data_IF_292253466507
#
_entry.id   IF_292253466507
#
_cell.length_a   1.000
_cell.length_b   1.000
_cell.length_c   1.000
_cell.angle_alpha   90.00
_cell.angle_beta   90.00
_cell.angle_gamma   90.00
#
_symmetry.space_group_name_H-M   'P 1'
#
loop_
_entity.id
_entity.type
_entity.pdbx_description
1 polymer ?
#
# COMPACT_ATOMS: atom_id res chain seq x y z
N UNK A 1 18.00 -15.39 17.33
CA UNK A 1 17.40 -16.89 18.01
C UNK A 1 16.90 -16.50 19.23
N UNK A 2 16.92 -15.23 20.21
CA UNK A 2 16.22 -15.31 21.72
C UNK A 2 14.78 -14.03 21.51
N UNK A 3 14.93 -13.79 20.34
CA UNK A 3 13.55 -12.26 19.95
C UNK A 3 12.49 -13.42 19.62
N UNK A 4 12.47 -14.80 19.17
CA UNK A 4 11.70 -15.16 18.52
C UNK A 4 10.25 -15.85 18.96
N UNK A 5 10.35 -15.85 20.04
CA UNK A 5 9.68 -16.70 21.25
C UNK A 5 8.59 -15.52 22.49
N UNK A 6 8.91 -14.43 22.11
CA UNK A 6 8.55 -13.26 22.58
C UNK A 6 6.92 -12.34 21.78
N UNK A 7 6.70 -12.57 20.51
CA UNK A 7 5.65 -12.23 20.33
C UNK A 7 4.42 -12.56 19.72
N UNK A 8 4.39 -13.67 20.55
CA UNK A 8 3.06 -14.60 20.26
C UNK A 8 1.52 -14.36 20.30
N UNK A 9 1.83 -13.01 20.80
CA UNK A 9 0.31 -12.20 21.35
C UNK A 9 0.05 -11.61 20.34
N UNK A 10 -0.01 -11.25 19.35
CA UNK A 10 -0.32 -10.18 18.42
C UNK A 10 -1.59 -10.41 17.74
N UNK A 11 -2.23 -11.35 17.27
CA UNK A 11 -3.63 -12.19 16.81
C UNK A 11 -4.76 -11.63 16.79
N UNK A 12 -4.93 -10.86 17.88
CA UNK A 12 -6.54 -10.47 18.28
C UNK A 12 -6.85 -8.93 18.30
N UNK A 13 -7.08 -8.35 17.01
CA UNK A 13 -8.08 -6.95 16.95
C UNK A 13 -8.07 -6.98 15.39
N UNK A 14 -9.55 -7.59 15.33
CA UNK A 14 -10.06 -6.32 13.99
C UNK A 14 -11.10 -7.05 13.18
N UNK A 15 -11.88 -8.63 13.61
CA UNK A 15 -13.06 -9.38 12.97
C UNK A 15 -13.88 -8.70 13.31
N UNK A 16 -14.86 -8.03 12.43
CA UNK A 16 -16.18 -7.70 12.81
C UNK A 16 -16.89 -8.59 11.48
N UNK A 17 -17.47 -9.90 12.06
CA UNK A 17 -18.19 -10.73 11.14
C UNK A 17 -19.62 -10.18 11.18
N UNK A 18 -20.04 -10.44 9.93
CA UNK A 18 -21.74 -10.23 9.54
C UNK A 18 -21.92 -11.64 9.53
N UNK A 19 -22.66 -12.14 10.45
CA UNK A 19 -23.57 -13.68 10.51
C UNK A 19 -24.69 -13.37 9.43
N UNK A 20 -24.09 -14.23 8.78
CA UNK A 20 -25.74 -14.76 8.32
C UNK A 20 -26.19 -16.32 8.60
N UNK A 21 -27.37 -16.16 8.87
CA UNK A 21 -27.71 -17.61 9.84
C UNK A 21 -28.41 -18.30 8.03
N UNK A 22 -28.35 -19.46 8.47
CA UNK A 22 -28.87 -20.69 7.92
C UNK A 22 -29.09 -21.95 8.76
N UNK A 23 -30.29 -22.46 9.10
CA UNK A 23 -30.43 -23.52 9.90
C UNK A 23 -30.51 -24.85 8.96
N UNK A 24 -30.06 -25.58 9.56
CA UNK A 24 -30.28 -27.35 9.16
C UNK A 24 -29.04 -28.73 9.45
N UNK A 25 -29.11 -29.07 10.31
CA UNK A 25 -29.91 -30.56 11.19
C UNK A 25 -29.36 -31.67 10.50
N UNK A 26 -29.00 -32.53 11.65
CA UNK A 26 -28.89 -33.78 11.07
C UNK A 26 -27.44 -35.07 11.10
N UNK A 27 -26.89 -35.28 12.59
CA UNK A 27 -26.52 -36.50 13.11
C UNK A 27 -26.05 -37.30 12.30
N UNK A 28 -24.79 -38.08 12.81
CA UNK A 28 -24.31 -39.48 12.86
C UNK A 28 -23.84 -40.60 12.01
N UNK A 29 -22.47 -41.09 12.63
CA UNK A 29 -22.01 -41.92 12.83
C UNK A 29 -21.00 -43.06 11.80
N UNK A 30 -20.03 -42.76 12.12
CA UNK A 30 -19.14 -44.46 11.84
C UNK A 30 -19.27 -45.13 11.29
N UNK A 31 -17.89 -45.69 10.70
CA UNK A 31 -17.47 -47.52 10.49
C UNK A 31 -17.13 -47.97 9.16
N UNK A 32 -15.53 -47.72 9.39
CA UNK A 32 -15.03 -48.96 9.41
C UNK A 32 -15.17 -50.11 7.66
N UNK A 33 -14.21 -50.40 7.11
CA UNK A 33 -13.55 -51.15 6.99
C UNK A 33 -14.23 -51.86 5.05
N UNK A 34 -12.92 -52.09 3.99
CA UNK A 34 -12.51 -53.11 3.49
C UNK A 34 -13.33 -54.16 2.51
N UNK A 35 -12.39 -54.05 1.35
CA UNK A 35 -12.35 -54.58 0.41
C UNK A 35 -12.85 -55.72 -0.71
N UNK A 36 -12.67 -55.87 -1.94
CA UNK A 36 -12.83 -56.25 -2.65
C UNK A 36 -13.72 -56.85 -4.04
N UNK A 37 -13.31 -56.60 -5.34
CA UNK A 37 -13.74 -57.47 -6.36
C UNK A 37 -15.42 -57.96 -7.15
N UNK A 38 -15.00 -57.38 -7.88
CA UNK A 38 -15.68 -58.34 -9.17
C UNK A 38 -16.60 -56.95 -9.97
N UNK A 39 -16.37 -57.43 -11.44
CA UNK A 39 -17.25 -56.69 -12.36
C UNK A 39 -17.78 -58.25 -12.64
N UNK A 40 -19.05 -58.11 -14.15
CA UNK A 40 -19.51 -57.05 -15.01
C UNK A 40 -20.61 -57.21 -14.93
N UNK A 41 -21.43 -56.32 -15.68
CA UNK A 41 -22.75 -56.66 -17.04
C UNK A 41 -23.69 -55.28 -16.94
N UNK A 42 -23.47 -55.10 -17.95
CA UNK A 42 -24.59 -54.17 -18.89
C UNK A 42 -26.07 -54.14 -18.03
N UNK A 43 -26.79 -52.89 -18.40
CA UNK A 43 -27.75 -52.69 -18.86
C UNK A 43 -28.29 -50.92 -18.61
N UNK A 44 -28.12 -50.48 -19.31
CA UNK A 44 -28.95 -49.10 -20.40
C UNK A 44 -29.86 -48.74 -19.36
N UNK A 45 -29.94 -47.88 -18.75
CA UNK A 45 -31.44 -47.16 -18.45
C UNK A 45 -30.99 -45.26 -18.50
N UNK A 46 -31.96 -44.55 -19.51
CA UNK A 46 -31.97 -43.25 -19.75
C UNK A 46 -31.89 -42.08 -18.37
N UNK A 47 -30.67 -41.27 -18.34
CA UNK A 47 -30.85 -40.30 -17.64
C UNK A 47 -31.48 -39.04 -17.99
N UNK A 48 -32.39 -38.36 -17.22
CA UNK A 48 -32.19 -36.90 -17.66
C UNK A 48 -31.92 -36.01 -17.65
N UNK A 49 -31.99 -35.00 -18.91
CA UNK A 49 -31.06 -34.11 -19.31
C UNK A 49 -31.06 -33.17 -18.03
N UNK A 50 -29.73 -32.87 -17.93
CA UNK A 50 -29.59 -31.65 -16.81
C UNK A 50 -29.78 -30.33 -17.40
N UNK A 51 -30.57 -29.42 -16.81
CA UNK A 51 -30.49 -28.26 -17.14
C UNK A 51 -29.19 -27.37 -17.26
N UNK A 52 -28.86 -27.11 -18.86
CA UNK A 52 -27.91 -26.22 -19.00
C UNK A 52 -27.73 -25.19 -18.41
N UNK A 53 -27.16 -24.62 -17.26
CA UNK A 53 -26.78 -23.71 -16.69
C UNK A 53 -26.34 -22.32 -18.00
N UNK A 54 -27.31 -21.30 -17.93
CA UNK A 54 -27.09 -20.05 -18.72
C UNK A 54 -26.03 -19.73 -18.42
N UNK A 55 -24.71 -19.59 -19.57
CA UNK A 55 -23.41 -18.92 -19.74
C UNK A 55 -24.27 -17.28 -19.48
N UNK A 56 -23.72 -16.43 -19.18
CA UNK A 56 -24.04 -14.99 -18.94
C UNK A 56 -23.43 -15.17 -20.29
N UNK A 57 -23.92 -13.76 -21.31
CA UNK A 57 -23.29 -13.62 -22.92
C UNK A 57 -22.08 -13.24 -22.43
N UNK A 58 -21.04 -13.36 -22.69
CA UNK A 58 -19.69 -12.98 -23.04
C UNK A 58 -20.02 -11.78 -23.60
N UNK A 59 -20.05 -10.75 -23.09
CA UNK A 59 -19.82 -9.19 -23.44
C UNK A 59 -19.25 -9.36 -25.26
N UNK A 60 -20.00 -8.85 -26.46
CA UNK A 60 -19.61 -8.55 -27.24
C UNK A 60 -18.29 -7.36 -27.55
N UNK A 61 -17.24 -8.23 -28.13
CA UNK A 61 -15.78 -6.68 -28.11
C UNK A 61 -16.24 -5.81 -28.60
N UNK A 62 -16.28 -4.37 -27.87
CA UNK A 62 -16.83 -2.87 -28.10
C UNK A 62 -16.31 -2.14 -29.36
N UNK A 63 -14.52 -3.08 -29.22
CA UNK A 63 -13.58 -2.60 -30.33
C UNK A 63 -13.25 -1.20 -29.80
N UNK A 64 -13.62 -0.01 -28.93
CA UNK A 64 -12.83 0.91 -28.42
C UNK A 64 -11.60 0.69 -27.76
N UNK A 65 -10.61 1.25 -27.99
CA UNK A 65 -9.10 1.38 -27.75
C UNK A 65 -9.25 3.14 -26.83
N UNK A 66 -8.84 2.66 -25.57
CA UNK A 66 -8.36 3.95 -24.66
C UNK A 66 -7.24 4.56 -24.28
N UNK A 67 -6.24 5.06 -24.14
CA UNK A 67 -4.84 5.56 -23.93
C UNK A 67 -4.68 6.36 -22.91
N UNK A 68 -3.99 5.38 -21.82
CA UNK A 68 -3.70 5.76 -20.38
C UNK A 68 -2.26 5.70 -20.09
N UNK A 69 -2.18 6.75 -19.65
CA UNK A 69 -0.78 7.00 -19.06
C UNK A 69 -0.72 7.13 -17.51
N UNK A 70 0.16 6.35 -17.07
CA UNK A 70 0.66 6.68 -15.45
C UNK A 70 1.65 7.41 -15.77
N UNK A 71 1.26 8.33 -15.14
CA UNK A 71 2.92 9.35 -14.52
C UNK A 71 3.48 9.34 -13.41
N UNK A 72 4.63 8.63 -12.90
CA UNK A 72 4.89 8.12 -11.89
C UNK A 72 6.28 8.95 -11.37
N UNK A 73 5.86 9.18 -10.07
CA UNK A 73 7.08 9.87 -9.54
C UNK A 73 8.36 9.38 -9.16
N UNK A 74 8.71 7.95 -9.19
CA UNK A 74 9.75 7.18 -9.56
C UNK A 74 9.58 6.31 -10.65
N UNK A 75 10.67 6.08 -11.28
CA UNK A 75 10.39 4.41 -12.42
C UNK A 75 11.14 3.55 -11.56
N UNK A 76 12.32 3.59 -10.27
CA UNK A 76 13.18 2.83 -9.81
C UNK A 76 12.67 2.50 -8.24
N UNK A 77 11.37 3.48 -8.03
CA UNK A 77 11.79 2.97 -6.36
C UNK A 77 10.28 1.78 -6.10
N UNK A 78 10.02 1.14 -5.38
CA UNK A 78 9.52 -0.16 -5.45
C UNK A 78 8.18 -0.26 -5.13
N UNK A 79 7.53 0.86 -4.03
CA UNK A 79 6.57 1.68 -3.87
C UNK A 79 5.22 2.11 -5.11
N UNK A 80 6.06 2.85 -6.29
CA UNK A 80 5.63 2.98 -7.37
C UNK A 80 5.60 2.11 -8.24
N UNK A 81 6.41 1.05 -8.31
CA UNK A 81 6.40 0.18 -9.48
C UNK A 81 5.86 -0.98 -9.11
N UNK A 82 4.95 -1.26 -7.45
CA UNK A 82 4.21 -1.69 -6.60
C UNK A 82 2.37 -1.36 -7.33
N UNK A 83 2.38 0.23 -7.58
CA UNK A 83 1.20 0.94 -8.01
C UNK A 83 0.54 0.40 -9.60
N UNK A 84 1.95 0.11 -10.11
CA UNK A 84 2.25 0.03 -11.51
C UNK A 84 1.85 -1.73 -11.86
N UNK A 85 1.97 -2.10 -10.99
CA UNK A 85 1.62 -3.90 -11.09
C UNK A 85 0.17 -3.95 -10.94
N UNK A 86 -0.41 -3.06 -9.96
CA UNK A 86 -2.10 -2.68 -9.99
C UNK A 86 -2.51 -2.51 -11.39
N UNK A 87 -1.86 -1.53 -11.71
CA UNK A 87 -2.52 -1.11 -13.05
C UNK A 87 -2.49 -1.96 -13.83
N UNK A 88 -1.56 -2.85 -14.13
CA UNK A 88 -0.76 -3.64 -15.37
C UNK A 88 -2.12 -4.63 -15.20
N UNK A 89 -2.52 -5.46 -13.73
CA UNK A 89 -3.26 -6.03 -13.77
C UNK A 89 -4.87 -5.73 -13.82
N UNK A 90 -5.77 -4.31 -13.85
CA UNK A 90 -6.43 -3.62 -14.02
C UNK A 90 -7.05 -3.58 -15.16
N UNK A 91 -5.61 -3.59 -16.31
CA UNK A 91 -5.72 -3.23 -17.49
C UNK A 91 -6.19 -5.18 -18.30
N UNK A 92 -5.36 -5.90 -17.81
CA UNK A 92 -5.95 -7.38 -18.14
C UNK A 92 -7.61 -7.53 -17.85
N UNK A 93 -8.10 -7.01 -16.55
CA UNK A 93 -8.71 -7.43 -15.71
C UNK A 93 -10.02 -6.52 -16.22
N UNK A 94 -10.16 -5.41 -16.82
CA UNK A 94 -10.96 -4.35 -17.45
C UNK A 94 -11.40 -4.56 -19.16
N UNK A 95 -10.29 -5.16 -19.88
CA UNK A 95 -9.96 -5.72 -21.15
C UNK A 95 -11.12 -6.58 -21.23
N UNK A 96 -10.76 -7.95 -20.65
CA UNK A 96 -11.46 -9.11 -20.35
C UNK A 96 -12.99 -8.80 -19.92
N UNK A 97 -13.32 -7.90 -19.15
CA UNK A 97 -14.56 -7.57 -18.58
C UNK A 97 -15.46 -6.86 -19.76
N UNK A 98 -14.74 -5.90 -20.16
CA UNK A 98 -15.56 -4.88 -21.16
C UNK A 98 -15.40 -4.96 -22.83
N UNK A 99 -14.26 -6.14 -23.26
CA UNK A 99 -14.19 -6.08 -24.19
C UNK A 99 -13.60 -4.71 -25.64
N UNK A 100 -12.95 -4.46 -24.09
CA UNK A 100 -11.68 -3.07 -25.01
C UNK A 100 -10.28 -3.19 -25.22
N UNK A 101 -9.74 -2.56 -25.63
CA UNK A 101 -8.26 -2.10 -26.07
C UNK A 101 -7.76 -1.22 -25.01
N UNK A 102 -6.60 -1.19 -24.16
CA UNK A 102 -6.30 -0.08 -23.23
C UNK A 102 -4.30 -0.43 -23.85
N UNK A 103 -3.97 0.86 -24.09
CA UNK A 103 -3.05 1.36 -24.19
C UNK A 103 -2.09 1.90 -23.25
N UNK A 104 -1.52 1.19 -22.03
CA UNK A 104 -1.40 1.77 -21.15
C UNK A 104 0.33 2.09 -21.22
N UNK A 105 0.82 3.19 -20.98
CA UNK A 105 2.05 3.28 -20.78
C UNK A 105 2.69 4.21 -19.61
N UNK A 106 3.65 4.25 -18.82
CA UNK A 106 4.21 4.65 -18.04
C UNK A 106 5.77 5.61 -18.39
N UNK A 107 5.43 7.19 -17.66
CA UNK A 107 6.55 7.79 -17.66
C UNK A 107 6.42 8.44 -16.52
N UNK A 108 7.95 8.96 -16.34
CA UNK A 108 8.17 9.73 -15.09
C UNK A 108 9.92 9.91 -15.08
N UNK A 109 10.14 10.08 -13.24
CA UNK A 109 11.42 10.34 -13.48
C UNK A 109 12.45 9.15 -13.00
N UNK A 110 13.90 9.13 -12.53
CA UNK A 110 14.33 7.76 -11.75
C UNK A 110 13.78 7.89 -10.72
N UNK A 111 14.01 9.30 -10.27
CA UNK A 111 13.89 9.46 -8.27
C UNK A 111 12.88 10.48 -7.93
N UNK A 112 11.86 9.88 -6.88
CA UNK A 112 11.63 11.27 -6.40
C UNK A 112 11.98 12.84 -6.16
N UNK A 113 13.45 12.91 -6.31
CA UNK A 113 13.53 13.88 -5.91
C UNK A 113 13.59 15.15 -7.23
N UNK A 114 13.61 13.92 -8.58
CA UNK A 114 13.71 15.08 -9.53
C UNK A 114 12.50 15.63 -10.33
N UNK A 115 11.85 16.52 -9.20
CA UNK A 115 10.53 17.23 -9.19
C UNK A 115 10.14 18.03 -10.12
N UNK A 116 11.38 18.73 -10.94
CA UNK A 116 11.34 19.06 -12.52
C UNK A 116 11.08 18.18 -13.08
N UNK A 117 11.60 16.96 -13.39
CA UNK A 117 11.22 16.13 -14.54
C UNK A 117 10.25 15.55 -14.69
N UNK A 118 9.56 14.97 -13.30
CA UNK A 118 7.99 15.11 -12.80
C UNK A 118 7.37 16.05 -13.86
N UNK A 119 7.19 16.87 -13.27
CA UNK A 119 6.52 18.24 -14.28
C UNK A 119 6.51 17.92 -15.55
N UNK A 120 7.78 17.96 -16.17
CA UNK A 120 7.88 17.90 -17.54
C UNK A 120 7.14 16.32 -18.00
N UNK A 121 7.04 15.69 -17.47
CA UNK A 121 6.89 14.40 -17.58
C UNK A 121 4.66 13.99 -17.80
N UNK A 122 4.76 14.95 -16.95
CA UNK A 122 3.14 15.24 -16.57
C UNK A 122 2.57 16.05 -17.95
N UNK A 123 3.16 17.05 -18.29
CA UNK A 123 3.35 17.80 -19.41
C UNK A 123 3.11 17.77 -20.44
N UNK A 124 3.97 16.31 -20.86
CA UNK A 124 4.25 15.84 -22.03
C UNK A 124 2.78 15.05 -22.23
N UNK A 125 2.68 13.85 -20.92
CA UNK A 125 1.92 13.45 -21.41
C UNK A 125 0.31 13.61 -21.35
N UNK A 126 0.01 15.01 -21.09
CA UNK A 126 -1.52 16.29 -21.51
C UNK A 126 -0.97 16.19 -22.60
N UNK A 127 -0.02 16.61 -23.28
CA UNK A 127 0.56 16.90 -24.75
C UNK A 127 0.36 16.03 -25.85
N UNK A 128 0.54 14.54 -25.07
CA UNK A 128 0.25 13.14 -26.25
C UNK A 128 -1.46 12.92 -26.60
N UNK A 129 -2.32 13.98 -25.41
CA UNK A 129 -3.76 13.78 -25.34
C UNK A 129 -4.56 12.60 -25.66
N UNK A 130 -3.93 11.65 -24.26
CA UNK A 130 -4.09 10.30 -23.67
C UNK A 130 -6.01 10.68 -22.85
N UNK A 131 -6.41 9.28 -23.29
CA UNK A 131 -8.21 9.61 -22.17
C UNK A 131 -8.01 10.01 -21.24
N UNK A 132 -6.78 9.81 -20.47
CA UNK A 132 -6.54 9.31 -18.98
C UNK A 132 -5.59 9.64 -18.71
N UNK A 133 -4.99 10.33 -17.39
CA UNK A 133 -3.52 10.17 -16.84
C UNK A 133 -3.98 9.85 -15.29
N UNK A 134 -3.47 8.53 -14.66
CA UNK A 134 -2.84 8.50 -13.25
C UNK A 134 -1.87 8.89 -13.08
N UNK A 135 -1.97 9.79 -11.84
CA UNK A 135 -0.30 9.97 -10.92
C UNK A 135 -0.38 10.16 -9.96
N UNK A 136 0.40 10.51 -9.02
CA UNK A 136 0.55 11.27 -7.82
C UNK A 136 1.28 12.50 -7.71
N UNK A 137 0.94 13.30 -6.65
CA UNK A 137 1.12 14.75 -6.72
C UNK A 137 2.36 15.00 -5.53
N UNK A 138 3.65 14.94 -5.97
CA UNK A 138 5.04 15.30 -4.91
C UNK A 138 4.80 16.74 -4.81
N UNK A 139 4.14 17.45 -5.63
CA UNK A 139 4.62 19.07 -5.67
C UNK A 139 3.79 19.87 -5.90
N UNK A 140 2.17 19.54 -4.85
CA UNK A 140 0.70 20.06 -5.48
C UNK A 140 0.98 21.34 -5.63
N UNK A 141 1.52 22.26 -5.37
CA UNK A 141 1.34 23.81 -6.34
C UNK A 141 1.58 23.79 -7.17
N UNK A 142 2.34 23.19 -7.86
CA UNK A 142 2.64 22.90 -9.37
C UNK A 142 1.50 21.90 -10.31
N UNK A 143 1.51 20.94 -9.62
CA UNK A 143 0.71 19.58 -10.17
C UNK A 143 -0.95 20.34 -10.01
N UNK A 144 -1.11 21.21 -9.58
CA UNK A 144 -2.44 21.90 -9.91
C UNK A 144 -2.99 22.12 -10.80
N UNK A 145 -2.18 23.20 -11.37
CA UNK A 145 -2.58 23.87 -12.29
C UNK A 145 -2.56 22.99 -13.94
N UNK A 146 -1.18 21.73 -13.52
CA UNK A 146 -1.68 21.19 -14.96
C UNK A 146 -2.93 20.33 -14.82
N UNK A 147 -3.06 19.69 -14.01
CA UNK A 147 -4.16 18.85 -13.54
C UNK A 147 -5.55 19.29 -14.24
N UNK A 148 -5.37 20.73 -13.46
CA UNK A 148 -6.72 21.35 -14.17
C UNK A 148 -6.87 21.46 -15.83
N UNK A 149 -5.71 22.04 -16.24
CA UNK A 149 -5.37 21.83 -17.64
C UNK A 149 -6.00 20.94 -18.28
N UNK A 150 -5.76 19.55 -17.87
CA UNK A 150 -5.87 18.45 -18.42
C UNK A 150 -7.36 17.85 -18.70
N UNK A 151 -7.97 18.19 -17.39
CA UNK A 151 -9.35 18.10 -17.20
C UNK A 151 -10.74 18.81 -17.98
N UNK A 152 -9.57 20.07 -18.29
CA UNK A 152 -10.61 21.27 -19.12
C UNK A 152 -10.03 20.93 -20.22
N UNK A 153 -9.28 20.34 -20.99
CA UNK A 153 -9.19 19.08 -22.05
C UNK A 153 -9.85 18.03 -22.14
N UNK A 154 -10.51 17.29 -21.05
CA UNK A 154 -11.30 16.15 -21.19
C UNK A 154 -10.60 15.13 -21.02
N UNK A 155 -9.38 15.32 -20.69
CA UNK A 155 -8.82 14.15 -19.67
C UNK A 155 -8.87 13.67 -18.65
N UNK A 156 -9.48 12.37 -18.07
CA UNK A 156 -9.29 11.69 -16.45
C UNK A 156 -8.23 11.62 -16.08
N UNK A 157 -8.21 12.50 -14.88
CA UNK A 157 -7.17 12.62 -14.04
C UNK A 157 -7.57 11.57 -13.02
N UNK A 158 -6.69 10.78 -12.56
CA UNK A 158 -6.52 10.47 -11.03
C UNK A 158 -5.38 10.44 -10.38
N UNK A 159 -5.78 10.64 -9.32
CA UNK A 159 -4.53 10.10 -8.20
C UNK A 159 -4.24 9.08 -7.54
N UNK A 160 -2.95 8.39 -6.78
CA UNK A 160 -3.11 8.00 -5.70
C UNK A 160 -1.85 8.05 -5.21
N UNK A 161 -1.89 7.56 -3.77
CA UNK A 161 -1.03 8.14 -2.43
C UNK A 161 -0.55 9.38 -2.00
N UNK A 162 -0.47 9.96 -3.34
CA UNK A 162 -0.52 11.74 -2.84
C UNK A 162 -1.36 12.69 -3.73
N UNK A 163 -2.22 13.64 -3.44
CA UNK A 163 -3.41 14.32 -3.62
C UNK A 163 -2.45 15.72 -4.21
N UNK A 164 -3.41 16.30 -4.48
CA UNK A 164 -3.70 17.84 -4.47
C UNK A 164 -3.72 18.53 -3.36
N UNK A 165 -4.64 18.03 -2.45
CA UNK A 165 -4.63 18.73 -1.08
C UNK A 165 -5.27 17.00 -0.14
N UNK A 166 -5.35 17.85 1.42
CA UNK A 166 -6.21 17.16 2.45
C UNK A 166 -6.83 16.61 1.70
N UNK A 167 -7.57 14.88 2.50
CA UNK A 167 -8.56 14.07 2.71
C UNK A 167 -10.24 14.93 2.61
N UNK A 168 -10.29 15.94 3.75
CA UNK A 168 -11.25 16.45 4.48
C UNK A 168 -11.17 17.93 3.75
N UNK A 169 -10.44 18.48 2.63
CA UNK A 169 -10.09 19.42 1.29
C UNK A 169 -10.90 19.21 0.76
N UNK A 170 -11.54 20.69 0.02
CA UNK A 170 -12.32 20.41 -1.67
C UNK A 170 -12.10 21.00 -1.95
N UNK A 171 -11.12 22.14 -1.76
CA UNK A 171 -10.58 23.20 -2.76
C UNK A 171 -10.08 23.08 -4.16
N UNK A 172 -9.91 22.07 -4.34
CA UNK A 172 -8.98 21.70 -5.68
C UNK A 172 -10.29 20.63 -6.38
N UNK A 173 -11.29 20.30 -5.77
CA UNK A 173 -12.03 18.99 -6.18
C UNK A 173 -12.03 19.11 -7.48
N UNK A 174 -12.16 20.45 -8.29
CA UNK A 174 -12.46 20.55 -9.71
C UNK A 174 -10.83 19.66 -10.65
N UNK A 175 -9.98 19.77 -10.23
CA UNK A 175 -8.82 19.70 -10.27
C UNK A 175 -8.15 18.06 -10.99
N UNK A 176 -9.48 16.92 -10.75
CA UNK A 176 -9.07 15.83 -10.80
C UNK A 176 -10.13 15.18 -10.67
N UNK A 177 -10.72 13.89 -10.96
CA UNK A 177 -11.88 12.70 -11.19
C UNK A 177 -12.09 11.87 -9.51
N UNK A 178 -11.08 11.48 -9.63
CA UNK A 178 -10.75 10.24 -7.92
C UNK A 178 -9.18 10.64 -7.91
N UNK A 179 -9.27 10.13 -5.98
CA UNK A 179 -7.80 10.14 -5.70
C UNK A 179 -8.49 8.70 -4.95
N UNK A 180 -7.07 8.30 -4.57
CA UNK A 180 -7.08 6.71 -3.86
C UNK A 180 -5.93 6.80 -3.06
N UNK A 181 -6.12 6.82 -1.72
CA UNK A 181 -4.72 7.36 -0.64
C UNK A 181 -5.28 5.93 0.53
N UNK A 182 -4.07 6.08 1.34
CA UNK A 182 -3.93 5.52 2.46
C UNK A 182 -4.11 6.58 3.35
N UNK A 183 -4.60 6.87 4.51
CA UNK A 183 -4.35 8.52 5.59
C UNK A 183 -3.33 7.94 6.53
N UNK A 184 -2.91 9.10 5.65
CA UNK A 184 -1.07 9.60 6.50
C UNK A 184 -1.25 9.70 8.00
N UNK A 185 -2.87 10.26 8.41
CA UNK A 185 -2.75 10.18 10.05
C UNK A 185 -3.17 8.93 10.34
N UNK A 186 -3.70 8.29 10.42
CA UNK A 186 -3.97 6.79 10.76
C UNK A 186 -3.02 5.98 10.59
N UNK A 187 -1.75 5.91 9.55
CA UNK A 187 -0.44 5.61 9.74
C UNK A 187 0.43 5.78 10.99
N UNK A 188 0.14 7.25 11.07
CA UNK A 188 0.83 7.55 12.00
C UNK A 188 0.50 7.42 13.64
N UNK A 189 -0.88 7.58 13.79
CA UNK A 189 -1.40 6.96 14.53
C UNK A 189 -1.20 5.31 14.76
N UNK A 190 -1.23 4.71 14.23
CA UNK A 190 -1.17 2.95 14.05
C UNK A 190 0.55 3.48 14.55
N UNK A 191 1.93 3.78 14.02
CA UNK A 191 2.78 3.40 14.55
C UNK A 191 2.85 3.69 15.93
N UNK A 192 2.24 4.98 16.32
CA UNK A 192 2.74 5.36 17.60
C UNK A 192 2.12 4.24 18.71
N UNK A 193 0.81 3.55 18.08
CA UNK A 193 0.44 2.75 18.81
C UNK A 193 1.27 1.71 18.95
N UNK A 194 1.71 0.85 18.16
CA UNK A 194 2.54 -0.35 17.70
C UNK A 194 3.89 0.19 18.77
N UNK A 195 4.24 1.17 18.91
CA UNK A 195 5.83 1.63 19.47
C UNK A 195 5.30 1.41 20.34
N UNK A 196 4.45 2.07 21.33
CA UNK A 196 4.54 2.38 22.84
C UNK A 196 4.13 0.54 23.36
N UNK A 197 3.13 0.00 22.18
CA UNK A 197 3.01 -1.61 22.41
C UNK A 197 4.40 -2.37 22.28
N UNK A 198 4.79 -2.35 21.54
CA UNK A 198 6.15 -2.98 21.28
C UNK A 198 7.62 -2.87 22.16
N UNK A 199 7.24 -1.33 22.66
CA UNK A 199 8.46 -1.21 24.00
C UNK A 199 7.47 -1.81 25.31
N UNK A 200 6.46 -2.11 25.58
CA UNK A 200 6.01 -2.52 26.66
C UNK A 200 6.32 -4.07 26.76
N UNK A 201 6.27 -4.82 25.22
CA UNK A 201 6.45 -6.01 25.38
C UNK A 201 7.78 -6.30 25.70
N UNK A 202 8.48 -5.46 25.18
CA UNK A 202 10.33 -5.82 24.95
C UNK A 202 10.73 -5.27 26.63
N UNK A 203 10.60 -5.30 27.76
CA UNK A 203 10.24 -4.57 28.98
C UNK A 203 11.22 -3.18 28.40
N UNK A 204 11.03 -2.46 27.72
CA UNK A 204 11.76 -1.01 27.67
C UNK A 204 11.06 -0.15 28.05
N UNK A 205 12.13 0.66 28.87
CA UNK A 205 11.52 1.64 29.64
C UNK A 205 10.99 2.97 29.04
N UNK A 206 9.52 3.44 28.85
CA UNK A 206 9.43 4.34 28.41
C UNK A 206 9.43 5.79 28.56
N UNK A 207 11.11 5.80 28.55
CA UNK A 207 11.47 7.15 29.24
C UNK A 207 12.93 7.08 28.63
N UNK A 208 12.51 8.21 27.68
CA UNK A 208 13.82 8.19 26.39
C UNK A 208 13.25 9.05 25.70
N UNK A 209 14.20 8.86 24.76
CA UNK A 209 14.14 9.60 22.91
C UNK A 209 13.41 8.52 21.84
N UNK A 210 12.81 9.07 20.72
CA UNK A 210 12.59 8.37 20.03
C UNK A 210 12.94 9.13 18.38
N UNK A 211 13.65 8.99 17.16
CA UNK A 211 13.89 9.35 16.64
C UNK A 211 12.99 9.06 15.21
N UNK A 212 12.73 10.23 14.67
CA UNK A 212 11.54 10.12 12.96
C UNK A 212 12.64 10.41 11.90
N UNK A 213 12.04 9.89 10.73
CA UNK A 213 13.22 10.02 9.63
C UNK A 213 12.00 9.84 8.67
N UNK A 214 12.14 10.88 7.53
CA UNK A 214 11.23 11.13 6.59
C UNK A 214 12.17 11.44 5.05
N UNK A 215 11.06 11.56 3.89
CA UNK A 215 12.18 11.56 2.55
C UNK A 215 12.41 13.70 2.63
N UNK A 216 11.17 13.93 1.92
CA UNK A 216 10.76 15.50 2.22
C UNK A 216 9.43 16.10 2.82
N UNK A 217 9.35 17.47 2.72
CA UNK A 217 8.47 18.19 3.48
C UNK A 217 7.22 17.87 2.24
N UNK A 218 6.00 17.23 2.58
CA UNK A 218 4.50 17.28 1.74
C UNK A 218 3.45 17.31 2.57
N UNK A 219 2.98 18.54 2.71
CA UNK A 219 1.81 18.51 2.88
C UNK A 219 0.89 17.10 3.34
N UNK A 220 0.53 16.50 2.19
CA UNK A 220 -0.69 15.26 2.43
C UNK A 220 0.41 14.63 3.37
N UNK A 221 1.59 14.00 3.19
CA UNK A 221 2.10 13.04 3.74
C UNK A 221 2.74 13.72 5.56
N UNK A 222 2.72 15.10 5.79
CA UNK A 222 3.26 15.49 7.05
C UNK A 222 1.94 14.79 8.28
N UNK A 223 0.62 14.78 8.12
CA UNK A 223 -0.15 13.99 9.49
C UNK A 223 0.14 12.85 9.69
N UNK A 224 1.55 11.75 9.07
CA UNK A 224 2.21 10.87 9.13
C UNK A 224 3.38 10.77 10.00
N UNK A 225 3.75 12.11 10.24
CA UNK A 225 4.96 12.47 11.31
C UNK A 225 4.07 12.99 12.31
N UNK A 226 3.23 14.14 12.37
CA UNK A 226 2.82 14.62 13.31
C UNK A 226 1.49 14.32 14.11
N UNK A 227 0.74 13.15 13.76
CA UNK A 227 -0.05 12.02 14.27
C UNK A 227 0.82 11.07 15.41
N UNK A 228 1.98 10.63 14.70
CA UNK A 228 2.95 9.91 15.54
C UNK A 228 3.16 10.47 16.86
N UNK A 229 4.08 11.76 16.73
CA UNK A 229 4.72 12.10 17.65
C UNK A 229 3.39 12.78 18.76
N UNK A 230 2.67 12.76 18.33
CA UNK A 230 1.66 13.67 18.87
C UNK A 230 0.68 12.13 19.83
N UNK A 231 0.84 10.94 19.22
CA UNK A 231 0.19 9.99 20.16
C UNK A 231 1.06 9.39 20.80
N UNK A 232 2.40 9.34 20.48
CA UNK A 232 3.88 9.26 21.59
C UNK A 232 3.41 9.65 22.68
N UNK A 233 3.74 11.14 22.38
CA UNK A 233 3.90 12.24 23.71
C UNK A 233 2.41 12.37 24.69
N UNK A 234 1.32 12.09 24.03
CA UNK A 234 0.49 11.75 24.74
C UNK A 234 -0.45 10.70 25.45
N UNK A 235 0.82 9.75 25.09
CA UNK A 235 0.17 7.99 25.92
C UNK A 235 1.81 7.86 26.49
N UNK A 236 2.64 8.56 26.75
CA UNK A 236 4.27 8.53 27.54
C UNK A 236 5.00 9.64 28.10
N UNK A 237 6.30 9.49 28.36
CA UNK A 237 6.81 10.56 28.84
C UNK A 237 7.95 10.30 27.95
N UNK A 238 7.70 9.82 26.61
CA UNK A 238 8.90 9.69 25.91
C UNK A 238 8.70 11.29 25.07
N UNK A 239 10.27 11.64 24.87
CA UNK A 239 10.54 12.62 23.76
C UNK A 239 10.45 12.18 22.09
N UNK A 240 9.50 12.62 21.24
CA UNK A 240 9.51 12.25 20.09
C UNK A 240 10.23 13.28 19.35
N UNK A 241 11.45 12.99 19.00
CA UNK A 241 12.44 13.84 18.37
C UNK A 241 11.82 15.38 16.97
N UNK A 242 12.48 15.83 16.56
CA UNK A 242 11.87 16.42 15.28
C UNK A 242 12.51 15.95 14.19
N UNK A 243 11.54 15.28 12.75
CA UNK A 243 11.52 15.01 11.74
C UNK A 243 12.89 14.98 11.07
N UNK A 244 14.13 14.43 10.58
CA UNK A 244 15.09 14.58 10.04
C UNK A 244 14.37 14.37 8.41
N UNK A 245 14.58 14.85 7.56
CA UNK A 245 14.53 14.71 5.89
C UNK A 245 15.98 13.92 5.39
N UNK A 246 15.48 12.83 4.52
CA UNK A 246 16.91 12.34 3.65
C UNK A 246 16.66 12.72 2.55
N UNK A 247 15.80 13.55 1.82
CA UNK A 247 15.47 13.51 0.59
C UNK A 247 15.30 12.94 -0.30
N UNK A 248 15.34 11.34 0.10
CA UNK A 248 15.23 9.76 -0.58
C UNK A 248 16.80 9.99 -1.08
N UNK A 249 17.26 9.88 -0.05
CA UNK A 249 18.52 9.60 0.04
C UNK A 249 19.19 8.29 0.65
N UNK A 250 19.50 7.52 0.47
CA UNK A 250 19.59 6.08 1.21
C UNK A 250 20.77 6.61 2.42
N UNK A 251 22.10 7.09 1.31
CA UNK A 251 23.31 7.37 2.54
C UNK A 251 22.67 8.24 3.58
N UNK A 252 22.17 9.17 2.93
CA UNK A 252 21.61 9.97 4.49
C UNK A 252 20.52 9.47 5.23
N UNK A 253 19.85 9.30 4.73
CA UNK A 253 19.05 8.13 5.90
C UNK A 253 19.46 7.11 7.18
N UNK A 254 20.86 7.10 6.32
CA UNK A 254 21.35 6.29 7.24
C UNK A 254 22.26 6.31 8.19
N UNK A 255 23.23 7.55 7.27
CA UNK A 255 24.27 8.37 8.22
C UNK A 255 23.22 9.88 9.24
N UNK A 256 21.82 9.89 8.75
CA UNK A 256 20.88 10.47 9.80
C UNK A 256 21.00 10.00 11.31
N UNK A 257 20.36 8.69 11.14
CA UNK A 257 20.33 7.43 11.91
C UNK A 257 21.26 7.28 13.11
N UNK A 258 22.56 7.21 12.17
CA UNK A 258 24.04 6.91 12.84
C UNK A 258 24.35 8.05 14.03
N UNK A 259 23.73 8.96 13.49
CA UNK A 259 24.39 10.43 14.57
C UNK A 259 22.90 10.32 15.46
N UNK A 260 21.81 9.86 15.60
CA UNK A 260 21.07 9.73 16.29
C UNK A 260 21.63 8.98 17.53
N UNK A 261 22.00 7.61 16.82
CA UNK A 261 22.96 6.59 18.00
C UNK A 261 23.66 7.16 18.31
N UNK A 262 24.45 7.99 17.78
CA UNK A 262 25.67 8.10 18.48
C UNK A 262 25.51 9.59 19.98
N UNK A 263 24.70 10.08 19.25
CA UNK A 263 24.15 11.67 20.24
C UNK A 263 23.22 11.37 21.50
N UNK A 264 22.13 9.75 21.30
CA UNK A 264 21.47 9.59 22.67
C UNK A 264 22.02 8.73 23.10
N UNK A 265 22.34 7.40 22.47
CA UNK A 265 23.03 6.47 22.67
C UNK A 265 22.02 5.54 23.84
N UNK A 266 22.43 5.32 24.96
CA UNK A 266 21.42 4.48 25.57
C UNK A 266 19.61 5.08 25.77
N UNK A 267 19.21 6.60 25.65
CA UNK A 267 18.57 6.99 25.67
C UNK A 267 17.97 7.00 24.24
N UNK A 268 18.04 6.67 22.99
CA UNK A 268 17.63 6.22 21.86
C UNK A 268 17.06 4.73 22.54
N UNK A 269 15.23 5.19 22.59
CA UNK A 269 14.33 3.63 22.96
C UNK A 269 13.47 3.16 21.55
N UNK A 270 13.53 3.79 20.33
CA UNK A 270 12.70 3.55 18.94
C UNK A 270 12.92 5.15 18.12
N UNK A 271 13.11 4.11 16.72
CA UNK A 271 13.13 4.80 15.56
C UNK A 271 12.13 4.51 14.62
N UNK A 272 11.33 5.62 14.11
CA UNK A 272 9.87 5.70 13.04
C UNK A 272 10.73 6.00 11.61
N UNK A 273 10.41 5.46 10.83
CA UNK A 273 11.27 5.52 8.96
C UNK A 273 9.72 6.10 8.58
N UNK A 274 9.07 6.64 8.19
CA UNK A 274 8.02 7.30 7.54
C UNK A 274 7.70 6.80 5.89
N UNK A 275 8.36 6.33 5.50
CA UNK A 275 8.83 5.53 3.87
C UNK A 275 9.73 4.96 3.83
N UNK A 276 10.17 3.72 2.61
CA UNK A 276 10.61 2.75 2.80
C UNK A 276 12.59 3.04 2.67
N UNK A 277 12.68 4.40 1.79
CA UNK A 277 14.08 5.01 1.97
C UNK A 277 14.77 5.15 3.54
N UNK A 278 13.31 5.83 4.60
CA UNK A 278 13.94 5.79 5.64
C UNK A 278 13.75 4.40 6.52
N UNK A 279 13.06 3.47 6.09
CA UNK A 279 13.18 2.48 6.87
C UNK A 279 14.37 1.66 6.70
N UNK A 280 14.99 1.23 5.06
CA UNK A 280 16.12 0.94 4.91
C UNK A 280 17.57 1.59 5.39
N UNK A 281 17.16 2.83 5.51
CA UNK A 281 18.60 3.65 6.15
C UNK A 281 18.43 3.53 7.63
N UNK A 282 17.50 2.54 8.68
CA UNK A 282 16.97 2.76 9.73
C UNK A 282 17.62 1.34 10.13
N UNK A 283 16.88 0.67 8.91
CA UNK A 283 17.84 -0.93 8.99
C UNK A 283 19.48 -1.34 9.06
N UNK A 284 20.25 -0.15 8.38
CA UNK A 284 21.33 -0.59 7.98
C UNK A 284 21.91 0.30 9.40
N UNK A 285 21.37 1.31 9.88
CA UNK A 285 21.96 1.57 10.81
C UNK A 285 21.98 1.24 11.94
N UNK A 286 20.97 0.81 12.49
CA UNK A 286 20.71 -0.38 13.57
C UNK A 286 21.80 -1.83 13.59
N UNK A 287 21.63 -2.52 12.46
CA UNK A 287 22.43 -3.79 11.60
C UNK A 287 24.21 -2.95 12.36
N UNK A 288 24.31 -1.94 11.66
CA UNK A 288 25.95 -1.31 12.06
C UNK A 288 26.48 -1.33 13.60
N UNK A 289 25.17 -0.69 14.01
CA UNK A 289 25.41 -0.20 15.57
C UNK A 289 25.04 -1.72 16.42
N UNK A 290 24.79 -2.42 15.99
CA UNK A 290 24.49 -3.47 16.60
C UNK A 290 23.52 -3.36 17.91
N UNK A 291 22.45 -2.99 18.24
CA UNK A 291 21.21 -2.43 18.82
C UNK A 291 20.38 -2.44 18.88
N UNK A 292 19.72 -3.65 17.87
CA UNK A 292 18.29 -4.07 17.15
C UNK A 292 17.82 -4.71 18.70
N UNK A 293 18.27 -5.40 19.43
CA UNK A 293 17.93 -5.98 20.94
C UNK A 293 17.30 -4.46 21.70
N UNK A 294 17.87 -3.24 21.25
CA UNK A 294 17.49 -2.28 22.72
C UNK A 294 17.25 -1.32 22.06
N UNK A 295 16.55 -1.07 20.61
CA UNK A 295 15.44 -0.49 20.41
C UNK A 295 14.27 -0.62 19.57
N UNK A 296 13.22 -0.04 19.37
CA UNK A 296 11.77 -0.81 18.58
C UNK A 296 12.24 0.54 17.45
N UNK A 297 12.17 -0.22 16.00
CA UNK A 297 12.56 0.19 14.92
C UNK A 297 10.96 -0.11 14.04
N UNK A 298 10.09 0.72 12.99
CA UNK A 298 9.32 1.01 12.70
C UNK A 298 9.73 2.06 11.16
N UNK A 299 9.62 0.71 9.99
CA UNK A 299 9.21 1.29 8.52
C UNK A 299 7.98 1.58 8.21
N UNK A 300 7.35 2.37 7.31
CA UNK A 300 6.25 2.36 6.51
C UNK A 300 6.65 1.99 5.14
N UNK A 301 5.96 1.35 4.30
CA UNK A 301 5.63 0.42 2.82
C UNK A 301 6.84 -0.40 3.48
N UNK A 302 6.65 -0.90 1.86
CA UNK A 302 8.21 -2.15 1.54
C UNK A 302 8.67 -2.33 0.73
N UNK A 303 10.18 -2.56 0.51
CA UNK A 303 10.99 -3.08 -0.36
C UNK A 303 11.69 -4.53 0.21
N UNK A 304 12.48 -5.20 -0.72
CA UNK A 304 13.53 -6.25 -0.81
C UNK A 304 14.19 -6.25 0.77
N UNK A 305 14.41 -4.64 0.88
CA UNK A 305 15.68 -4.77 1.97
C UNK A 305 15.05 -4.64 3.21
N UNK A 306 13.75 -3.79 2.90
CA UNK A 306 12.87 -3.81 4.33
C UNK A 306 12.42 -5.18 4.74
N UNK A 307 11.84 -5.55 4.29
CA UNK A 307 11.02 -7.26 3.88
C UNK A 307 12.46 -8.03 4.90
N UNK A 308 13.70 -7.80 4.21
CA UNK A 308 14.93 -8.74 4.67
C UNK A 308 15.20 -7.95 6.32
N UNK A 309 14.96 -7.00 6.18
CA UNK A 309 15.47 -6.36 7.73
C UNK A 309 14.34 -6.32 8.66
N UNK A 310 13.17 -6.87 8.24
CA UNK A 310 12.17 -7.35 8.94
C UNK A 310 12.26 -8.98 9.45
N UNK A 311 12.90 -9.71 9.08
CA UNK A 311 12.96 -11.03 8.69
C UNK A 311 14.05 -11.15 9.68
N UNK A 312 15.09 -10.26 9.62
CA UNK A 312 16.40 -11.02 10.28
C UNK A 312 16.17 -9.80 11.07
N UNK A 313 15.35 -9.00 12.14
CA UNK A 313 14.90 -8.20 13.26
C UNK A 313 15.62 -6.92 13.29
N UNK A 314 15.93 -6.46 12.23
CA UNK A 314 16.70 -5.21 12.23
C UNK A 314 15.58 -4.03 12.30
N UNK A 315 14.04 -4.55 11.75
CA UNK A 315 13.20 -3.38 11.82
C UNK A 315 11.91 -4.91 12.24
N UNK A 316 11.18 -4.25 13.48
CA UNK A 316 10.15 -4.71 14.23
C UNK A 316 8.37 -5.13 13.41
N UNK A 317 8.74 -3.78 13.08
CA UNK A 317 7.12 -3.96 12.31
C UNK A 317 7.04 -3.28 10.83
N UNK A 318 6.42 -3.36 9.97
CA UNK A 318 6.20 -2.63 8.73
C UNK A 318 4.89 -1.97 8.46
N UNK A 319 4.52 -0.79 8.43
CA UNK A 319 3.29 -0.05 7.94
C UNK A 319 3.12 0.01 6.63
N UNK A 320 2.56 -1.26 6.40
CA UNK A 320 2.15 -1.07 4.74
C UNK A 320 0.93 -0.17 4.24
N UNK A 321 1.49 0.40 3.31
CA UNK A 321 -0.15 0.94 2.48
C UNK A 321 -0.57 0.14 1.07
N UNK A 322 -1.29 -0.28 0.65
CA UNK A 322 -1.95 -1.45 0.08
C UNK A 322 -1.47 -0.07 -1.46
N UNK A 323 0.02 -0.65 -1.76
CA UNK A 323 0.46 0.72 -2.98
C UNK A 323 -0.34 0.13 -4.08
N UNK A 324 -0.38 -1.87 -4.40
CA UNK A 324 -1.30 -2.09 -5.60
C UNK A 324 -2.54 -2.42 -5.47
N UNK A 325 -3.42 -1.93 -4.87
CA UNK A 325 -4.79 -1.53 -4.62
C UNK A 325 -4.98 -0.08 -4.71
N UNK A 326 -4.44 0.80 -4.56
CA UNK A 326 -4.29 2.24 -5.31
C UNK A 326 -4.11 2.39 -6.30
N UNK A 327 -3.31 1.79 -6.99
CA UNK A 327 -3.10 1.62 -8.42
C UNK A 327 -3.96 0.68 -9.36
N UNK A 328 -4.24 -0.23 -9.18
CA UNK A 328 -5.72 -1.16 -9.24
C UNK A 328 -6.58 -0.24 -9.59
N UNK A 329 -7.50 0.26 -8.15
CA UNK A 329 -8.56 0.98 -8.18
C UNK A 329 -8.25 2.28 -8.86
N UNK A 330 -7.43 2.72 -9.29
CA UNK A 330 -7.10 4.01 -9.84
C UNK A 330 -7.53 4.10 -11.63
N UNK A 331 -6.93 3.12 -12.02
CA UNK A 331 -6.52 2.57 -13.10
C UNK A 331 -8.36 2.34 -13.90
N UNK A 332 -8.31 1.35 -13.05
CA UNK A 332 -10.25 0.61 -12.85
C UNK A 332 -11.04 1.86 -13.30
N UNK A 333 -11.46 2.85 -12.36
CA UNK A 333 -12.45 3.67 -12.16
C UNK A 333 -11.95 4.73 -13.38
N UNK A 334 -10.76 4.82 -13.68
CA UNK A 334 -10.43 5.91 -15.20
C UNK A 334 -11.29 4.99 -16.16
N UNK A 335 -10.77 3.71 -16.38
CA UNK A 335 -11.79 2.75 -17.42
C UNK A 335 -13.17 3.13 -17.33
N UNK A 336 -13.68 2.86 -16.43
CA UNK A 336 -14.99 3.08 -15.94
C UNK A 336 -15.81 4.68 -16.21
N UNK A 337 -15.00 5.48 -15.83
CA UNK A 337 -15.10 6.68 -15.82
C UNK A 337 -15.46 7.17 -17.41
N UNK A 338 -14.11 6.42 -18.63
CA UNK A 338 -14.91 6.77 -19.71
C UNK A 338 -15.85 5.49 -20.54
N UNK A 339 -15.75 5.07 -20.06
CA UNK A 339 -16.89 4.33 -20.63
C UNK A 339 -18.55 4.95 -20.52
N UNK A 340 -18.90 5.10 -18.71
CA UNK A 340 -20.38 5.55 -18.93
C UNK A 340 -20.26 6.98 -18.73
N UNK A 341 -18.95 7.87 -19.44
CA UNK A 341 -18.83 9.44 -18.81
C UNK A 341 -19.26 9.85 -18.13
N UNK A 342 -19.13 9.48 -16.92
CA UNK A 342 -19.37 10.00 -15.58
C UNK A 342 -18.49 9.06 -14.61
N UNK A 343 -17.75 9.65 -13.43
CA UNK A 343 -17.25 9.05 -11.95
C UNK A 343 -18.15 8.20 -11.69
N UNK A 344 -17.80 6.42 -11.93
CA UNK A 344 -18.89 5.62 -11.08
C UNK A 344 -18.77 5.82 -9.35
N UNK A 345 -17.76 6.12 -9.30
CA UNK A 345 -17.63 6.77 -7.44
C UNK A 345 -19.00 8.04 -6.82
N UNK A 346 -19.21 7.52 -5.56
CA UNK A 346 -19.78 9.01 -5.30
C UNK A 346 -18.89 9.70 -4.21
N UNK A 347 -17.69 9.02 -4.06
CA UNK A 347 -17.07 9.84 -3.09
C UNK A 347 -15.62 10.19 -3.70
N UNK A 348 -15.23 11.37 -3.88
CA UNK A 348 -14.20 11.53 -4.73
C UNK A 348 -12.60 11.28 -4.37
N UNK A 349 -12.83 10.86 -3.04
CA UNK A 349 -11.56 10.99 -1.99
C UNK A 349 -11.92 9.17 -1.45
N UNK A 350 -11.04 8.10 -2.07
CA UNK A 350 -11.12 7.03 -1.14
C UNK A 350 -9.89 6.34 -0.39
N UNK A 351 -10.25 6.49 1.09
CA UNK A 351 -9.59 6.14 1.91
C UNK A 351 -9.24 4.14 1.98
N UNK A 352 -7.74 4.17 1.93
CA UNK A 352 -7.72 2.63 1.85
C UNK A 352 -6.82 2.66 3.17
N UNK A 353 -7.52 1.45 4.23
CA UNK A 353 -7.03 1.58 5.76
C UNK A 353 -4.92 1.10 5.38
N UNK A 354 -4.69 1.33 6.42
CA UNK A 354 -2.88 1.16 6.67
C UNK A 354 -2.57 -0.47 7.29
N UNK A 355 -1.89 -1.04 7.12
CA UNK A 355 -1.86 -2.83 7.70
C UNK A 355 -0.72 -2.98 8.31
N UNK A 356 -0.27 -3.37 9.90
CA UNK A 356 0.81 -3.71 10.34
C UNK A 356 1.52 -5.38 9.69
N UNK A 357 2.68 -5.10 9.41
CA UNK A 357 2.99 -6.24 8.84
C UNK A 357 3.95 -6.95 10.11
N UNK A 358 4.65 -8.08 10.83
CA UNK A 358 5.58 -8.35 11.74
C UNK A 358 5.72 -9.65 11.89
N UNK A 359 6.80 -10.54 11.84
CA UNK A 359 7.41 -11.44 11.31
C UNK A 359 6.55 -12.35 11.99
N UNK A 360 5.09 -12.28 12.90
CA UNK A 360 4.42 -13.06 13.14
C UNK A 360 3.16 -13.41 11.88
N UNK A 361 3.04 -12.34 11.02
CA UNK A 361 2.04 -12.64 9.81
C UNK A 361 2.87 -12.32 8.37
N UNK A 362 4.02 -11.94 8.34
CA UNK A 362 4.27 -11.36 6.73
C UNK A 362 4.20 -12.72 5.74
N UNK A 363 4.47 -14.21 6.73
CA UNK A 363 4.27 -14.93 5.58
C UNK A 363 2.67 -15.40 5.13
N UNK A 364 1.75 -14.85 6.07
CA UNK A 364 0.55 -15.04 5.85
C UNK A 364 -0.02 -14.95 3.86
N UNK A 365 -0.73 -15.47 3.44
CA UNK A 365 -0.81 -15.08 1.76
C UNK A 365 -0.96 -13.77 1.69
N UNK A 366 -2.37 -12.93 2.25
CA UNK A 366 -2.64 -11.78 2.47
C UNK A 366 -1.47 -10.60 2.59
N UNK A 367 -0.71 -10.41 3.53
CA UNK A 367 0.48 -9.74 4.24
C UNK A 367 1.54 -10.19 3.59
N UNK A 368 2.11 -11.46 2.63
CA UNK A 368 2.99 -11.53 1.82
C UNK A 368 2.95 -10.44 0.51
N UNK A 369 1.43 -10.94 0.18
CA UNK A 369 0.94 -10.33 -1.25
C UNK A 369 1.43 -8.54 -1.28
N UNK A 370 0.87 -8.08 0.07
CA UNK A 370 1.11 -6.56 0.34
C UNK A 370 2.27 -6.30 0.81
N UNK A 371 2.86 -6.61 1.03
CA UNK A 371 5.03 -6.64 1.41
C UNK A 371 5.76 -6.84 -0.23
N UNK A 372 5.26 -7.75 -1.14
CA UNK A 372 5.55 -7.73 -2.10
C UNK A 372 4.31 -8.06 -3.45
N UNK A 373 3.71 -6.92 -3.55
CA UNK A 373 2.99 -7.06 -4.61
C UNK A 373 3.38 -7.75 -6.42
N UNK A 374 4.79 -8.14 -6.46
CA UNK A 374 5.81 -8.63 -7.38
C UNK A 374 4.79 -10.73 -7.66
N UNK A 375 4.50 -10.48 -6.62
CA UNK A 375 3.61 -12.37 -6.42
C UNK A 375 2.42 -11.88 -6.98
N UNK A 376 1.48 -10.74 -7.01
CA UNK A 376 0.45 -10.60 -7.66
C UNK A 376 0.38 -10.79 -9.35
N UNK A 377 2.03 -10.09 -9.69
CA UNK A 377 1.85 -9.93 -11.05
C UNK A 377 1.63 -11.03 -12.20
N UNK A 378 0.28 -11.20 -13.35
CA UNK A 378 -0.17 -11.70 -14.17
C UNK A 378 0.35 -11.84 -15.50
#
# INVERSE_FOLDING_TARGET
>A
MKRMEKYLALGLVGMMAMSLTACGGGSSSSGSEAASDNAPAETEAEAPAADAGEEAPAAEASGESYDITWVSCSTESEFWQYQQIGMENAVADMEAEYGISINFSTVGPATEAETEAYIRAFENAIASKPDAIISASQVPDSTRSISKDAMDQGIVVNFTNCGLETLDSTEFADCYNQFYTTVSADIGDMAGEIMLQMLDEAGIAKEGVIAMEFSMVNPSLQPRMDNFKAYVEANSDIEVLDTLYNNNDLSQAQADIENEIATYGDRLIGIYGANNISGDGIALAVENAGIADKVITIGVDSDPTEIQALEDGFIDCIIVQDAYGQGYAALKNAVETLIQGQNPETEQKIAMPPVAVTTTNMHEDEYAAMLDPSLLKK
#
